data_IF_188395475523
#
_entry.id   IF_188395475523
#
_cell.length_a   1.000
_cell.length_b   1.000
_cell.length_c   1.000
_cell.angle_alpha   90.00
_cell.angle_beta   90.00
_cell.angle_gamma   90.00
#
_symmetry.space_group_name_H-M   'P 1'
#
loop_
_entity.id
_entity.type
_entity.pdbx_description
1 polymer ?
#
# COMPACT_ATOMS: atom_id res chain seq x y z
N UNK A 1 38.57 0.94 -7.45
CA UNK A 1 37.39 1.45 -8.25
C UNK A 1 36.19 0.65 -7.29
N UNK A 2 35.87 0.57 -6.34
CA UNK A 2 34.63 -0.14 -5.75
C UNK A 2 33.67 -0.12 -7.28
N UNK A 3 32.83 -1.47 -7.43
CA UNK A 3 32.10 -0.98 -8.51
C UNK A 3 30.53 -0.27 -7.60
N UNK A 4 29.89 0.78 -7.81
CA UNK A 4 28.73 1.30 -7.35
C UNK A 4 27.42 0.54 -7.60
N UNK A 5 27.49 0.03 -6.52
CA UNK A 5 25.99 -1.06 -6.16
C UNK A 5 24.90 -0.40 -6.87
N UNK A 6 23.86 -1.31 -7.39
CA UNK A 6 22.80 -0.75 -7.81
C UNK A 6 22.06 -0.90 -6.71
N UNK A 7 21.08 0.16 -6.65
CA UNK A 7 19.43 0.21 -5.66
C UNK A 7 18.34 -0.13 -6.24
N UNK A 8 18.16 -0.79 -5.22
CA UNK A 8 16.56 -1.70 -5.47
C UNK A 8 15.72 -1.08 -4.48
N UNK A 9 14.66 -0.71 -5.32
CA UNK A 9 13.51 0.11 -4.95
C UNK A 9 12.65 -1.08 -3.76
N UNK A 10 12.75 -0.94 -2.65
CA UNK A 10 12.05 -1.87 -2.19
C UNK A 10 10.31 -2.24 -2.41
N UNK A 11 10.78 -3.78 -2.28
CA UNK A 11 9.12 -4.23 -2.40
C UNK A 11 7.66 -3.51 -1.52
N UNK A 12 7.97 -2.69 -0.06
CA UNK A 12 7.47 -2.54 0.34
C UNK A 12 6.86 -0.91 -0.29
N UNK A 13 7.46 0.20 -1.44
CA UNK A 13 6.91 0.58 -1.95
C UNK A 13 5.91 0.14 -3.01
N UNK A 14 5.84 -1.20 -3.18
CA UNK A 14 4.68 -1.64 -4.12
C UNK A 14 3.67 -2.34 -3.48
N UNK A 15 4.08 -3.10 -2.26
CA UNK A 15 3.30 -3.62 -1.68
C UNK A 15 1.70 -3.26 -1.14
N UNK A 16 2.26 -1.90 -0.96
CA UNK A 16 0.98 -0.57 -0.29
C UNK A 16 -0.52 -1.36 -1.20
N UNK A 17 -0.42 -2.08 -1.68
CA UNK A 17 -1.70 -2.10 -2.65
C UNK A 17 -3.06 -2.86 -1.85
N UNK A 18 -2.73 -3.45 -0.33
CA UNK A 18 -3.62 -4.23 0.23
C UNK A 18 -4.17 -3.72 1.29
N UNK A 19 -4.99 -3.48 1.83
CA UNK A 19 -5.15 -3.03 3.07
C UNK A 19 -5.01 -4.29 3.35
N UNK A 20 -4.74 -4.40 4.78
CA UNK A 20 -4.12 -5.70 5.36
C UNK A 20 -5.08 -6.43 5.96
N UNK A 21 -4.69 -7.43 6.09
CA UNK A 21 -5.67 -8.96 5.92
C UNK A 21 -6.67 -8.62 7.03
N UNK A 22 -7.87 -8.27 6.45
CA UNK A 22 -9.27 -8.21 7.31
C UNK A 22 -10.18 -8.24 6.05
N UNK A 23 -10.84 -9.98 6.25
CA UNK A 23 -11.45 -9.97 4.90
C UNK A 23 -13.02 -9.74 5.61
N UNK A 24 -14.25 -9.24 4.43
CA UNK A 24 -15.60 -9.06 4.55
C UNK A 24 -16.08 -9.60 3.87
N UNK A 25 -17.30 -9.97 4.48
CA UNK A 25 -18.61 -11.00 3.35
C UNK A 25 -19.17 -9.49 3.53
N UNK A 26 -19.97 -9.46 1.97
CA UNK A 26 -21.30 -8.67 1.72
C UNK A 26 -22.36 -9.38 1.19
N UNK A 27 -23.92 -9.41 1.56
CA UNK A 27 -24.78 -10.66 0.35
C UNK A 27 -24.65 -9.88 -0.83
N UNK A 28 -24.81 -10.64 -2.23
CA UNK A 28 -25.28 -10.45 -2.99
C UNK A 28 -26.61 -10.08 -3.09
N UNK A 29 -26.38 -8.77 -4.20
CA UNK A 29 -27.80 -8.30 -4.32
C UNK A 29 -27.42 -7.16 -5.52
N UNK A 30 -28.84 -6.06 -6.76
CA UNK A 30 -28.64 -6.11 -7.81
C UNK A 30 -28.07 -4.79 -7.98
N UNK A 31 -27.73 -4.21 -9.32
CA UNK A 31 -28.13 -3.54 -10.34
C UNK A 31 -28.35 -2.03 -9.95
N UNK A 32 -27.72 -1.19 -9.15
CA UNK A 32 -27.26 0.00 -8.94
C UNK A 32 -26.30 0.35 -7.98
N UNK A 33 -25.41 1.61 -8.79
CA UNK A 33 -24.42 1.91 -7.77
C UNK A 33 -24.36 1.63 -6.58
N UNK A 34 -24.05 0.79 -4.99
CA UNK A 34 -24.26 0.95 -4.27
C UNK A 34 -23.46 1.56 -3.20
N UNK A 35 -23.67 2.23 -2.77
CA UNK A 35 -22.71 2.71 -1.40
C UNK A 35 -22.61 1.74 0.00
N UNK A 36 -21.63 0.99 0.16
CA UNK A 36 -21.94 -0.34 1.83
C UNK A 36 -22.19 1.00 2.51
N UNK A 37 -23.21 -0.02 3.45
CA UNK A 37 -23.90 0.92 4.24
C UNK A 37 -22.21 0.53 5.43
N UNK A 38 -21.59 -0.27 5.51
CA UNK A 38 -20.97 -0.28 6.65
C UNK A 38 -19.74 0.31 7.00
N UNK A 39 -19.45 0.41 8.02
CA UNK A 39 -18.06 1.34 9.00
C UNK A 39 -17.11 0.30 9.10
N UNK A 40 -15.48 0.30 8.73
CA UNK A 40 -14.40 0.13 9.00
C UNK A 40 -13.01 0.79 9.86
N UNK A 41 -12.95 0.40 10.86
CA UNK A 41 -11.61 0.95 10.99
C UNK A 41 -10.49 -0.14 11.02
N UNK A 42 -9.17 0.03 10.32
CA UNK A 42 -7.94 -0.76 9.86
C UNK A 42 -6.68 -0.20 10.69
N UNK A 43 -6.34 -0.58 11.11
CA UNK A 43 -4.56 -0.43 11.36
C UNK A 43 -3.76 -1.75 10.80
N UNK A 44 -2.87 -1.04 10.12
CA UNK A 44 -1.80 -1.95 9.45
C UNK A 44 -0.41 -0.91 10.27
N UNK A 45 -0.08 -2.12 10.13
CA UNK A 45 1.79 -2.02 11.02
C UNK A 45 2.67 -3.34 10.52
N UNK A 46 3.78 -2.57 9.57
CA UNK A 46 4.56 -3.23 9.22
C UNK A 46 5.73 -2.85 9.89
N UNK A 47 6.53 -3.94 10.34
CA UNK A 47 7.99 -3.51 10.84
C UNK A 47 9.06 -4.45 10.43
N UNK A 48 10.27 -4.03 10.47
CA UNK A 48 10.81 -5.42 10.37
C UNK A 48 12.09 -5.78 11.43
N UNK A 49 11.32 -5.56 12.46
CA UNK A 49 11.40 -6.45 14.12
C UNK A 49 11.63 -7.70 13.90
N UNK A 50 11.13 -8.01 13.01
CA UNK A 50 10.64 -9.97 12.77
C UNK A 50 11.79 -10.38 12.33
N UNK A 51 12.44 -9.59 11.65
CA UNK A 51 13.58 -9.90 10.66
C UNK A 51 15.32 -9.77 11.83
N UNK A 52 14.86 -9.11 12.28
CA UNK A 52 16.18 -8.80 13.33
C UNK A 52 16.85 -7.85 12.66
N UNK A 53 16.62 -7.40 12.00
CA UNK A 53 17.30 -5.83 10.38
C UNK A 53 17.07 -4.73 11.16
N UNK A 54 17.51 -3.57 11.44
CA UNK A 54 16.70 -1.90 11.47
C UNK A 54 17.57 -1.60 9.68
N UNK A 55 16.95 -2.08 8.69
CA UNK A 55 17.28 -1.20 7.91
C UNK A 55 16.72 -1.42 6.67
N UNK A 56 16.76 -0.55 5.36
CA UNK A 56 16.49 0.09 3.85
C UNK A 56 14.62 0.43 4.73
N UNK A 57 13.53 -0.39 4.99
CA UNK A 57 12.30 -0.27 5.31
C UNK A 57 12.30 -0.10 6.41
N UNK A 58 11.93 0.37 7.38
CA UNK A 58 12.19 0.31 8.98
C UNK A 58 10.99 -0.11 9.75
N UNK A 59 9.97 0.52 9.13
CA UNK A 59 8.65 0.97 9.53
C UNK A 59 7.56 1.28 8.75
N UNK A 60 6.28 0.31 8.67
CA UNK A 60 4.96 1.37 8.13
C UNK A 60 3.83 1.16 8.85
N UNK A 61 3.10 2.04 9.78
CA UNK A 61 1.84 2.29 10.21
C UNK A 61 1.08 3.15 9.23
N UNK A 62 -0.18 2.64 9.02
CA UNK A 62 -1.66 2.76 8.23
C UNK A 62 -2.96 2.67 9.61
N UNK A 63 -3.36 3.74 9.37
CA UNK A 63 -4.66 4.24 10.21
C UNK A 63 -5.60 4.18 8.90
N UNK A 64 -6.60 3.41 9.13
CA UNK A 64 -7.90 3.73 7.90
C UNK A 64 -9.42 3.75 8.53
N UNK A 65 -9.95 4.66 8.03
CA UNK A 65 -11.70 4.84 8.45
C UNK A 65 -12.16 4.80 7.12
N UNK A 66 -13.25 3.87 7.00
CA UNK A 66 -13.50 3.57 5.22
C UNK A 66 -15.25 3.79 6.18
N UNK A 67 -16.12 4.63 5.92
CA UNK A 67 -17.44 5.46 5.98
C UNK A 67 -17.85 5.37 4.75
N UNK A 68 -19.43 5.36 4.71
CA UNK A 68 -20.26 5.73 3.70
C UNK A 68 -20.63 6.87 3.56
N UNK A 69 -20.36 8.18 4.46
CA UNK A 69 -19.94 9.26 4.06
C UNK A 69 -19.21 10.08 3.60
N UNK A 70 -17.91 9.34 3.61
CA UNK A 70 -16.98 10.03 2.83
C UNK A 70 -17.31 9.83 1.35
N UNK A 71 -18.03 9.16 0.61
CA UNK A 71 -18.58 9.50 -0.62
C UNK A 71 -19.33 10.51 -0.93
N UNK A 72 -19.67 11.71 -0.15
CA UNK A 72 -20.72 12.35 -0.42
C UNK A 72 -19.28 13.86 -0.87
N UNK A 73 -17.98 13.35 -0.34
CA UNK A 73 -16.96 14.29 -0.87
C UNK A 73 -16.58 14.37 -2.87
N UNK A 74 -16.44 15.56 -2.78
CA UNK A 74 -16.46 15.97 -4.39
C UNK A 74 -15.15 15.07 -4.69
N UNK A 75 -14.53 14.92 -4.33
CA UNK A 75 -12.83 14.22 -5.31
C UNK A 75 -13.52 12.73 -5.06
N UNK A 76 -14.03 12.05 -3.78
CA UNK A 76 -14.39 10.68 -3.57
C UNK A 76 -15.63 10.84 -5.02
N UNK A 77 -16.38 11.63 -5.33
CA UNK A 77 -16.84 11.42 -6.57
C UNK A 77 -16.73 11.30 -7.99
N UNK A 78 -15.44 12.20 -7.81
CA UNK A 78 -14.55 12.16 -9.47
C UNK A 78 -13.75 10.87 -9.41
N UNK A 79 -13.59 9.82 -8.59
CA UNK A 79 -12.62 8.97 -8.75
C UNK A 79 -13.21 7.92 -9.09
N UNK A 80 -12.90 7.27 -10.29
CA UNK A 80 -13.47 5.90 -10.97
C UNK A 80 -14.09 4.74 -10.56
N UNK A 81 -15.40 4.16 -11.22
CA UNK A 81 -15.91 2.89 -10.55
C UNK A 81 -15.70 1.46 -11.42
N UNK A 82 -15.44 0.87 -10.84
CA UNK A 82 -15.95 -0.60 -11.69
C UNK A 82 -16.78 -0.57 -12.90
N UNK A 83 -17.66 0.09 -12.59
CA UNK A 83 -19.10 0.25 -13.71
C UNK A 83 -19.96 0.72 -13.40
N UNK A 84 -21.21 0.26 -14.00
CA UNK A 84 -22.60 0.11 -13.30
C UNK A 84 -22.94 -1.24 -12.42
N UNK A 85 -23.51 -1.38 -11.42
CA UNK A 85 -23.41 -2.06 -10.69
C UNK A 85 -22.62 -2.27 -9.31
N UNK A 86 -21.49 -1.19 -9.41
CA UNK A 86 -20.46 -1.63 -8.50
C UNK A 86 -20.69 -1.38 -7.19
N UNK A 87 -20.65 -1.81 -6.29
CA UNK A 87 -20.55 -1.64 -4.69
C UNK A 87 -19.42 -0.87 -4.53
N UNK A 88 -19.48 0.05 -4.08
CA UNK A 88 -18.43 1.39 -3.26
C UNK A 88 -18.12 1.59 -1.98
N UNK A 89 -16.91 1.50 -1.42
CA UNK A 89 -16.80 1.29 -0.39
C UNK A 89 -15.45 3.08 -0.77
N UNK A 90 -15.70 3.95 0.77
CA UNK A 90 -15.04 5.18 0.65
C UNK A 90 -14.46 5.49 2.19
N UNK A 91 -13.19 5.70 1.96
CA UNK A 91 -12.28 5.95 3.20
C UNK A 91 -11.23 7.24 2.81
N UNK A 92 -10.90 7.26 4.24
CA UNK A 92 -9.56 7.71 4.61
C UNK A 92 -8.45 7.29 5.14
N UNK A 93 -7.38 7.62 4.96
CA UNK A 93 -6.64 7.05 5.80
C UNK A 93 -5.45 7.93 6.27
N UNK A 94 -4.36 7.79 7.24
CA UNK A 94 -3.17 7.99 7.81
C UNK A 94 -2.10 7.01 7.06
N UNK A 95 -0.83 7.11 6.43
CA UNK A 95 0.02 6.58 6.53
C UNK A 95 1.46 7.20 7.02
N UNK A 96 2.05 6.88 7.63
CA UNK A 96 3.87 6.81 7.67
C UNK A 96 4.89 5.74 7.35
N UNK A 97 5.25 6.25 6.74
CA UNK A 97 6.56 5.03 6.37
C UNK A 97 7.85 5.80 6.47
N UNK A 98 9.03 5.03 7.20
CA UNK A 98 10.37 5.38 7.73
C UNK A 98 11.27 4.32 7.01
N UNK A 99 12.33 5.47 6.30
CA UNK A 99 13.23 4.36 5.49
C UNK A 99 14.47 4.86 6.37
N UNK A 100 15.40 4.41 6.73
CA UNK A 100 16.89 4.45 6.84
C UNK A 100 17.81 3.77 6.24
N UNK A 101 19.00 3.77 6.46
CA UNK A 101 20.35 3.19 5.65
C UNK A 101 21.02 2.13 6.36
N UNK A 102 20.99 1.23 5.66
CA UNK A 102 21.61 -0.24 6.76
C UNK A 102 22.49 0.23 7.83
N UNK A 103 22.89 1.09 8.16
CA UNK A 103 23.88 1.96 9.31
C UNK A 103 22.80 3.41 9.92
N UNK A 104 22.10 2.96 10.86
CA UNK A 104 21.41 3.84 11.41
C UNK A 104 22.18 5.10 12.39
N UNK A 105 22.81 4.55 12.83
CA UNK A 105 24.17 5.51 13.82
C UNK A 105 25.21 6.01 13.27
N UNK A 106 25.35 5.95 11.84
CA UNK A 106 26.16 7.14 10.64
C UNK A 106 26.46 8.59 10.98
N UNK A 107 27.65 8.47 11.29
CA UNK A 107 28.24 9.93 11.40
C UNK A 107 27.97 10.87 10.54
N UNK A 108 28.34 10.29 9.50
CA UNK A 108 28.60 10.72 7.59
C UNK A 108 27.23 10.05 6.88
N UNK A 109 27.87 10.93 5.78
CA UNK A 109 26.90 10.30 4.82
C UNK A 109 27.85 9.27 4.07
N UNK A 110 27.00 7.89 3.87
CA UNK A 110 27.12 6.68 3.08
C UNK A 110 27.13 7.05 1.57
N UNK A 111 27.61 7.64 0.76
CA UNK A 111 26.97 7.64 -0.53
C UNK A 111 26.80 6.39 -1.25
N UNK A 112 27.28 5.41 -0.83
CA UNK A 112 26.82 3.75 -1.69
C UNK A 112 25.64 3.53 -0.43
N UNK A 113 24.92 3.75 0.11
CA UNK A 113 23.52 3.51 0.57
C UNK A 113 22.28 4.19 0.55
N UNK A 114 21.03 3.72 0.81
CA UNK A 114 19.80 4.70 0.37
C UNK A 114 19.92 5.59 1.64
N UNK A 115 19.43 6.71 1.11
CA UNK A 115 19.51 8.12 1.94
C UNK A 115 17.90 7.65 3.33
N UNK A 116 18.27 8.42 4.42
CA UNK A 116 16.68 8.55 5.30
C UNK A 116 15.63 9.21 4.15
N UNK A 117 14.52 8.89 5.02
CA UNK A 117 13.39 9.19 3.97
C UNK A 117 12.04 8.96 5.34
N UNK A 118 11.58 10.30 6.08
CA UNK A 118 10.06 9.62 6.23
C UNK A 118 9.35 10.38 5.55
N UNK A 119 8.27 9.69 5.41
CA UNK A 119 7.22 10.69 5.12
C UNK A 119 5.76 9.96 5.22
N UNK A 120 5.04 10.92 5.43
CA UNK A 120 3.74 11.23 5.94
C UNK A 120 2.52 11.54 4.92
N UNK A 121 1.68 10.55 4.70
CA UNK A 121 0.43 10.28 3.51
C UNK A 121 -1.01 10.93 4.05
N UNK A 122 -1.69 11.41 4.12
CA UNK A 122 -2.97 11.57 4.27
C UNK A 122 -3.66 10.95 2.75
N UNK A 123 -4.50 10.47 2.63
CA UNK A 123 -5.18 9.47 1.40
C UNK A 123 -7.06 9.53 1.71
N UNK A 124 -7.67 9.74 0.51
CA UNK A 124 -8.93 9.59 0.08
C UNK A 124 -8.64 8.34 -0.79
N UNK A 125 -9.63 7.64 -0.68
CA UNK A 125 -9.70 6.18 -1.28
C UNK A 125 -11.28 5.63 -1.69
N UNK A 126 -11.40 5.27 -2.46
CA UNK A 126 -12.38 4.67 -3.51
C UNK A 126 -12.06 3.03 -3.87
N UNK A 127 -13.00 2.25 -3.04
CA UNK A 127 -12.65 0.63 -3.76
C UNK A 127 -13.98 0.57 -4.24
N UNK A 128 -14.03 0.04 -5.64
CA UNK A 128 -15.51 0.10 -6.47
C UNK A 128 -15.12 -1.85 -6.74
N UNK A 129 -16.16 -2.39 -6.51
CA UNK A 129 -16.32 -3.84 -6.88
C UNK A 129 -17.18 -4.00 -7.88
N UNK A 130 -17.27 -4.73 -8.70
CA UNK A 130 -18.75 -5.21 -9.40
C UNK A 130 -18.59 -6.79 -9.79
N UNK A 131 -19.53 -7.36 -9.03
CA UNK A 131 -19.27 -8.62 -8.48
C UNK A 131 -19.57 -9.42 -9.52
N UNK A 132 -20.47 -8.83 -10.43
CA UNK A 132 -20.86 -9.76 -12.07
C UNK A 132 -19.99 -10.14 -12.75
N UNK A 133 -18.70 -8.96 -12.92
CA UNK A 133 -17.87 -9.22 -13.69
C UNK A 133 -16.34 -9.63 -12.72
N UNK A 134 -16.50 -10.09 -11.45
CA UNK A 134 -15.58 -10.25 -10.39
C UNK A 134 -14.47 -8.90 -10.51
N UNK A 135 -14.75 -8.00 -10.54
CA UNK A 135 -13.44 -6.86 -11.24
C UNK A 135 -13.45 -6.28 -9.79
N UNK A 136 -12.14 -5.57 -9.03
CA UNK A 136 -12.14 -4.43 -8.49
C UNK A 136 -11.47 -3.40 -8.65
N UNK A 137 -11.64 -2.36 -8.93
CA UNK A 137 -11.07 -1.07 -9.05
C UNK A 137 -10.93 -0.44 -7.68
N UNK A 138 -9.86 0.23 -7.47
CA UNK A 138 -9.28 0.99 -6.06
C UNK A 138 -8.12 2.37 -6.92
N UNK A 139 -8.92 3.37 -6.54
CA UNK A 139 -8.52 4.34 -6.52
C UNK A 139 -7.96 5.70 -5.30
N UNK A 140 -7.06 6.53 -5.03
CA UNK A 140 -6.34 6.11 -4.33
C UNK A 140 -5.77 8.32 -4.72
N UNK A 141 -6.21 9.39 -3.96
CA UNK A 141 -5.58 10.63 -4.12
C UNK A 141 -5.11 10.43 -2.73
N UNK A 142 -3.65 11.15 -2.95
CA UNK A 142 -2.56 11.01 -1.46
C UNK A 142 -2.12 12.66 -1.41
N UNK A 143 -2.21 12.89 -0.49
CA UNK A 143 -1.01 14.38 -0.02
C UNK A 143 -0.58 14.42 1.20
N UNK A 144 0.90 14.74 1.30
CA UNK A 144 1.54 14.54 2.64
C UNK A 144 2.83 15.15 2.45
N UNK A 145 3.99 14.92 3.05
CA UNK A 145 5.14 15.01 2.87
C UNK A 145 6.03 14.36 3.37
N UNK A 146 7.29 14.29 2.74
CA UNK A 146 8.33 14.11 2.93
C UNK A 146 9.69 14.63 3.59
N UNK A 147 10.38 14.11 4.37
CA UNK A 147 11.29 14.73 5.50
C UNK A 147 10.97 14.73 6.64
N UNK A 148 11.44 16.34 7.53
CA UNK A 148 11.20 16.23 8.77
C UNK A 148 10.39 16.46 8.98
N UNK A 149 9.21 17.48 8.46
CA UNK A 149 7.73 17.48 9.01
C UNK A 149 6.85 15.81 8.95
N UNK A 150 7.31 14.98 7.83
CA UNK A 150 6.74 13.82 8.25
C UNK A 150 7.13 12.90 9.71
N UNK A 151 7.75 13.56 10.36
CA UNK A 151 8.18 13.47 12.11
C UNK A 151 8.42 12.05 12.38
N UNK A 152 9.03 10.86 11.07
CA UNK A 152 9.52 9.89 11.60
C UNK A 152 11.01 10.06 12.16
N UNK A 153 11.66 11.06 12.23
CA UNK A 153 12.60 10.41 12.91
C UNK A 153 12.24 11.15 15.01
N UNK A 154 11.04 11.75 14.77
CA UNK A 154 10.59 12.48 16.10
C UNK A 154 10.02 10.18 17.05
N UNK A 155 9.12 10.43 15.55
CA UNK A 155 8.59 8.59 16.61
C UNK A 155 9.09 7.46 16.44
N UNK A 156 10.16 7.17 15.88
CA UNK A 156 11.70 6.47 15.73
C UNK A 156 12.33 6.89 17.51
N UNK A 157 12.66 8.00 17.71
CA UNK A 157 13.24 8.34 18.59
C UNK A 157 12.56 7.97 20.04
N UNK A 158 11.21 8.30 19.74
CA UNK A 158 10.04 7.46 20.84
C UNK A 158 9.89 5.99 21.18
N UNK A 159 10.25 5.79 20.26
CA UNK A 159 10.49 4.54 19.92
C UNK A 159 11.67 3.42 20.70
N UNK A 160 12.81 4.08 20.43
CA UNK A 160 14.01 3.49 20.60
C UNK A 160 14.67 4.67 21.58
N UNK A 161 15.37 3.80 22.86
CA UNK A 161 16.11 4.45 23.88
C UNK A 161 17.68 4.45 23.20
N UNK A 162 17.93 4.35 21.96
CA UNK A 162 19.15 5.15 20.82
C UNK A 162 18.69 6.06 20.24
N UNK A 163 19.03 7.36 19.86
CA UNK A 163 18.68 8.20 18.18
C UNK A 163 19.74 7.81 17.28
N UNK A 164 18.96 7.58 16.70
CA UNK A 164 19.69 7.48 14.81
C UNK A 164 20.09 8.77 14.23
N UNK A 165 21.45 8.72 14.67
CA UNK A 165 22.11 9.96 13.75
C UNK A 165 21.90 10.54 12.50
N UNK A 166 21.84 9.03 11.69
CA UNK A 166 21.57 9.18 10.21
C UNK A 166 20.37 10.33 9.83
N UNK A 167 19.08 10.26 10.49
CA UNK A 167 18.21 11.44 10.36
C UNK A 167 18.92 12.43 9.95
N UNK A 168 19.60 13.22 10.44
CA UNK A 168 20.47 14.73 10.31
C UNK A 168 20.65 14.78 8.71
N UNK A 169 20.90 13.55 8.00
CA UNK A 169 21.06 13.32 6.48
C UNK A 169 19.82 12.96 5.68
N UNK A 170 18.90 13.00 6.40
CA UNK A 170 17.45 12.58 5.81
C UNK A 170 17.14 13.36 4.36
N UNK A 171 16.10 13.19 3.45
CA UNK A 171 15.61 14.15 2.38
C UNK A 171 15.08 15.10 3.34
N UNK A 172 15.22 16.09 2.56
CA UNK A 172 14.71 17.26 2.91
C UNK A 172 13.33 17.66 2.74
N UNK A 173 12.91 18.44 3.24
CA UNK A 173 11.43 19.17 3.36
C UNK A 173 10.74 18.88 1.65
N UNK A 174 9.72 18.19 1.53
CA UNK A 174 9.12 18.25 0.50
C UNK A 174 7.69 17.83 0.24
N UNK A 175 6.87 18.35 -0.81
CA UNK A 175 5.09 18.45 -0.51
C UNK A 175 5.00 17.31 -2.12
N UNK A 176 4.15 15.99 -1.11
CA UNK A 176 3.85 15.38 -2.06
C UNK A 176 2.41 15.20 -2.48
N UNK A 177 1.96 14.79 -3.27
CA UNK A 177 0.71 14.45 -4.13
C UNK A 177 1.03 13.88 -5.28
N UNK A 178 0.29 12.08 -5.15
CA UNK A 178 0.24 11.48 -5.71
C UNK A 178 -1.35 10.74 -5.95
N UNK A 179 -1.67 10.18 -7.11
CA UNK A 179 -2.66 9.24 -7.63
C UNK A 179 -2.27 8.27 -7.82
N UNK A 180 -2.90 7.10 -7.44
CA UNK A 180 -3.03 5.52 -7.36
C UNK A 180 -4.03 4.68 -8.18
N UNK A 181 -3.92 3.83 -8.67
CA UNK A 181 -5.29 3.26 -9.40
C UNK A 181 -4.47 1.87 -9.78
N UNK A 182 -5.40 1.12 -9.45
CA UNK A 182 -5.10 -0.38 -9.42
C UNK A 182 -6.47 -1.08 -9.72
N UNK A 183 -6.48 -1.91 -10.64
CA UNK A 183 -7.41 -3.12 -11.02
C UNK A 183 -7.04 -4.14 -10.59
N UNK A 184 -7.88 -5.62 -10.46
CA UNK A 184 -7.74 -6.74 -9.97
C UNK A 184 -8.75 -7.61 -11.10
N UNK A 185 -8.59 -8.51 -11.56
CA UNK A 185 -9.73 -9.36 -12.24
C UNK A 185 -9.35 -10.45 -11.81
N UNK A 186 -10.51 -10.79 -10.98
CA UNK A 186 -10.55 -12.96 -10.82
C UNK A 186 -10.75 -13.59 -11.80
N UNK A 187 -10.20 -14.34 -12.21
CA UNK A 187 -10.22 -15.54 -14.07
C UNK A 187 -10.41 -16.34 -13.44
N UNK A 188 -10.43 -17.10 -12.58
CA UNK A 188 -10.60 -18.59 -11.72
C UNK A 188 -11.18 -17.90 -9.97
N UNK A 189 -12.91 -18.47 -10.10
CA UNK A 189 -13.47 -18.16 -8.97
C UNK A 189 -14.03 -19.33 -9.22
N UNK A 190 -13.23 -21.06 -8.61
CA UNK A 190 -14.02 -21.64 -7.88
C UNK A 190 -14.38 -22.46 -6.27
N UNK A 191 -14.99 -23.14 -6.04
CA UNK A 191 -15.33 -23.07 -4.38
C UNK A 191 -13.93 -23.03 -3.81
N UNK A 192 -12.69 -23.73 -3.57
CA UNK A 192 -11.53 -24.01 -3.28
C UNK A 192 -9.97 -23.15 -3.96
N UNK A 193 -10.34 -22.87 -5.04
CA UNK A 193 -9.24 -21.87 -5.58
C UNK A 193 -10.23 -20.69 -6.57
N UNK A 194 -8.87 -19.51 -6.22
CA UNK A 194 -8.93 -18.20 -7.09
C UNK A 194 -7.76 -17.94 -7.36
N UNK A 195 -7.86 -17.16 -8.43
CA UNK A 195 -6.93 -16.56 -9.09
C UNK A 195 -7.51 -15.25 -9.76
N UNK A 196 -6.40 -14.32 -9.37
CA UNK A 196 -6.94 -13.13 -9.64
C UNK A 196 -5.58 -12.30 -10.53
N UNK A 197 -5.71 -11.45 -11.31
CA UNK A 197 -4.70 -10.85 -12.37
C UNK A 197 -5.00 -9.13 -11.71
N UNK A 198 -3.73 -8.34 -12.01
CA UNK A 198 -3.78 -6.92 -11.25
C UNK A 198 -2.86 -6.00 -11.78
N UNK A 199 -3.71 -5.14 -12.33
CA UNK A 199 -2.45 -3.91 -12.82
C UNK A 199 -2.33 -2.47 -11.80
N UNK A 200 -1.34 -1.63 -11.63
CA UNK A 200 -1.37 -1.22 -10.67
C UNK A 200 -0.42 0.36 -11.39
N UNK A 201 -1.40 1.61 -11.59
CA UNK A 201 -0.47 2.54 -11.57
C UNK A 201 -0.22 3.76 -10.28
N UNK A 202 0.57 4.29 -10.27
CA UNK A 202 1.15 4.86 -9.57
C UNK A 202 1.68 6.49 -10.22
N UNK A 203 1.07 7.57 -10.28
CA UNK A 203 1.45 8.58 -10.77
C UNK A 203 1.17 10.03 -9.75
N UNK A 204 2.68 10.99 -9.63
CA UNK A 204 2.51 12.25 -8.42
C UNK A 204 4.49 12.20 -8.31
N UNK A 205 4.38 13.25 -7.10
CA UNK A 205 5.59 13.62 -6.58
C UNK A 205 6.07 12.88 -5.47
N UNK A 206 5.64 11.76 -5.02
CA UNK A 206 6.21 10.94 -4.29
C UNK A 206 6.44 9.18 -5.24
N UNK A 207 5.75 8.99 -5.69
CA UNK A 207 5.96 7.54 -6.43
C UNK A 207 5.56 7.07 -7.87
N UNK A 208 6.02 7.68 -8.79
CA UNK A 208 5.56 7.39 -10.00
C UNK A 208 6.19 5.44 -10.41
N UNK A 209 5.09 4.87 -10.80
CA UNK A 209 5.25 3.22 -10.74
C UNK A 209 4.21 2.54 -11.75
N UNK A 210 4.54 1.63 -12.36
CA UNK A 210 3.50 0.53 -12.97
C UNK A 210 3.82 -0.84 -12.53
N UNK A 211 2.85 -1.52 -12.10
CA UNK A 211 3.29 -2.95 -12.14
C UNK A 211 2.24 -3.76 -12.48
N UNK A 212 2.57 -4.94 -12.63
CA UNK A 212 1.56 -6.16 -12.56
C UNK A 212 1.74 -7.08 -11.53
N UNK A 213 0.90 -8.19 -11.41
CA UNK A 213 0.52 -9.24 -10.24
C UNK A 213 -0.37 -10.55 -10.60
N UNK A 214 -0.03 -11.45 -9.94
CA UNK A 214 -1.20 -12.95 -10.30
C UNK A 214 -0.91 -12.49 -8.17
N UNK A 215 -2.49 -13.15 -8.04
CA UNK A 215 -2.68 -13.70 -6.52
C UNK A 215 -3.62 -14.96 -6.67
N UNK A 216 -3.46 -15.31 -6.30
CA UNK A 216 -4.15 -16.83 -5.60
C UNK A 216 -4.59 -17.18 -4.37
N UNK A 217 -5.72 -17.76 -4.05
CA UNK A 217 -6.07 -18.24 -2.70
C UNK A 217 -6.35 -19.84 -3.15
N UNK A 218 -6.04 -20.72 -2.28
CA UNK A 218 -6.63 -22.12 -1.93
C UNK A 218 -6.90 -22.11 -1.13
N UNK A 219 -8.13 -23.05 -0.78
CA UNK A 219 -8.65 -23.92 0.71
C UNK A 219 -10.12 -23.40 0.88
N UNK A 220 -11.15 -23.13 1.93
CA UNK A 220 -12.09 -23.29 1.92
C UNK A 220 -12.14 -21.88 2.18
N UNK A 221 -12.59 -21.11 1.12
CA UNK A 221 -13.10 -19.53 0.50
C UNK A 221 -14.17 -19.27 0.66
N UNK A 222 -14.70 -18.07 1.45
CA UNK A 222 -15.53 -17.37 0.61
C UNK A 222 -15.70 -17.33 -0.28
N UNK A 223 -17.29 -17.24 -0.85
CA UNK A 223 -17.66 -17.49 -1.65
C UNK A 223 -17.75 -16.21 -2.69
N UNK A 224 -17.90 -14.60 -1.82
CA UNK A 224 -17.78 -13.05 -2.47
C UNK A 224 -16.39 -12.91 -2.79
N UNK A 225 -16.37 -12.70 -3.79
CA UNK A 225 -14.91 -11.45 -4.19
C UNK A 225 -15.34 -10.07 -3.40
N UNK A 226 -14.46 -10.08 -2.52
CA UNK A 226 -14.42 -8.76 -1.85
C UNK A 226 -12.87 -8.58 -1.56
N UNK A 227 -12.46 -6.93 -1.42
CA UNK A 227 -11.10 -6.70 -1.35
C UNK A 227 -11.47 -6.32 0.11
N UNK A 228 -12.18 -6.25 0.93
CA UNK A 228 -12.56 -6.77 2.67
C UNK A 228 -13.49 -7.71 2.88
N UNK A 229 -12.74 -8.91 2.61
CA UNK A 229 -13.49 -9.94 3.70
C UNK A 229 -13.45 -9.75 5.20
N UNK A 230 -14.21 -9.41 5.87
CA UNK A 230 -14.29 -9.45 7.40
C UNK A 230 -15.52 -10.64 7.37
N UNK A 231 -15.00 -11.17 8.56
CA UNK A 231 -15.54 -12.38 8.93
C UNK A 231 -16.71 -11.70 9.93
N UNK A 232 -17.37 -11.43 9.59
CA UNK A 232 -19.08 -11.04 10.28
C UNK A 232 -19.45 -12.61 10.60
N UNK A 233 -19.07 -13.44 11.96
CA UNK A 233 -19.31 -14.48 11.74
C UNK A 233 -21.48 -14.44 11.92
N UNK A 234 -21.81 -13.75 11.35
CA UNK A 234 -23.43 -13.97 11.14
C UNK A 234 -23.82 -13.77 9.82
N UNK A 235 -23.17 -13.45 9.09
CA UNK A 235 -23.37 -13.09 7.75
C UNK A 235 -22.52 -14.26 6.70
N UNK A 236 -21.50 -15.14 7.29
CA UNK A 236 -20.97 -16.15 6.35
C UNK A 236 -22.16 -17.16 6.22
N UNK A 237 -23.27 -17.60 5.28
CA UNK A 237 -24.02 -18.18 4.44
C UNK A 237 -22.96 -18.65 3.60
N UNK A 238 -21.91 -19.82 4.05
CA UNK A 238 -21.53 -21.30 3.25
C UNK A 238 -22.83 -22.12 3.09
N UNK A 239 -23.68 -22.72 2.13
CA UNK A 239 -24.10 -23.03 1.91
C UNK A 239 -24.94 -24.24 2.80
N UNK A 240 -25.77 -23.84 3.47
CA UNK A 240 -26.19 -25.19 4.30
C UNK A 240 -25.42 -25.25 5.96
N UNK A 241 -24.19 -25.03 6.27
CA UNK A 241 -23.67 -25.46 7.35
C UNK A 241 -22.96 -24.14 7.90
N UNK A 242 -23.45 -23.36 9.36
CA UNK A 242 -23.11 -22.36 9.68
C UNK A 242 -21.69 -22.15 11.04
N UNK A 243 -21.70 -23.59 10.83
CA UNK A 243 -20.41 -23.73 11.73
C UNK A 243 -18.80 -24.27 11.28
N UNK A 244 -19.09 -24.13 10.08
CA UNK A 244 -17.33 -24.60 9.20
C UNK A 244 -16.33 -24.11 9.11
N UNK A 245 -15.25 -24.37 9.74
CA UNK A 245 -13.90 -23.61 9.57
C UNK A 245 -13.35 -22.76 8.57
N UNK A 246 -13.58 -21.65 8.24
CA UNK A 246 -13.24 -20.91 6.73
C UNK A 246 -11.66 -20.98 7.23
N UNK A 247 -10.48 -21.57 6.20
CA UNK A 247 -9.23 -21.38 6.25
C UNK A 247 -8.81 -20.84 4.43
N UNK A 248 -7.76 -20.84 4.39
CA UNK A 248 -7.13 -20.81 2.95
C UNK A 248 -5.69 -20.89 3.39
N UNK A 249 -4.45 -20.50 1.83
CA UNK A 249 -3.29 -20.35 1.97
C UNK A 249 -3.85 -19.17 0.78
N UNK A 250 -3.09 -18.65 0.73
CA UNK A 250 -2.53 -17.79 -0.39
C UNK A 250 -1.19 -17.14 -0.93
N UNK A 251 -1.07 -16.95 -1.81
CA UNK A 251 0.36 -16.08 -2.46
C UNK A 251 0.28 -14.83 -3.90
N UNK A 252 1.10 -14.36 -3.90
CA UNK A 252 0.93 -12.97 -4.70
C UNK A 252 2.88 -13.40 -5.22
N UNK A 253 2.45 -13.12 -7.05
CA UNK A 253 3.98 -12.59 -7.43
C UNK A 253 3.51 -11.52 -8.39
N UNK A 254 4.48 -10.36 -8.19
CA UNK A 254 4.27 -9.80 -9.21
C UNK A 254 5.75 -8.54 -9.33
N UNK A 255 5.37 -7.61 -10.59
CA UNK A 255 6.42 -6.50 -10.81
C UNK A 255 5.92 -5.79 -11.19
N UNK A 256 7.01 -4.67 -10.31
CA UNK A 256 7.17 -3.49 -10.54
C UNK A 256 8.08 -2.59 -11.30
N UNK A 257 7.57 -1.64 -12.18
CA UNK A 257 8.58 -1.05 -12.43
C UNK A 257 8.69 0.41 -12.13
N UNK A 258 9.81 1.04 -11.83
CA UNK A 258 9.81 2.36 -10.94
C UNK A 258 10.51 3.41 -11.58
N UNK A 259 9.91 4.45 -12.34
CA UNK A 259 9.77 5.76 -12.94
C UNK A 259 11.07 6.70 -11.96
N UNK A 260 10.45 6.86 -10.88
CA UNK A 260 10.66 7.61 -9.76
C UNK A 260 10.14 7.51 -8.45
N UNK A 261 11.12 7.69 -7.60
CA UNK A 261 10.44 7.57 -5.85
C UNK A 261 11.33 8.58 -5.30
N UNK A 262 10.39 9.16 -4.67
CA UNK A 262 11.02 10.37 -4.00
C UNK A 262 11.99 9.79 -2.80
N UNK A 263 11.71 8.74 -2.05
CA UNK A 263 12.23 8.19 -1.10
C UNK A 263 13.66 7.93 -1.38
N UNK A 264 14.18 8.20 -2.53
CA UNK A 264 15.52 7.58 -3.12
C UNK A 264 16.38 8.55 -3.96
N UNK A 265 15.64 9.61 -4.63
CA UNK A 265 15.98 10.34 -5.56
C UNK A 265 15.25 12.14 -4.72
N UNK A 266 14.98 12.46 -3.62
CA UNK A 266 14.82 13.12 -2.96
C UNK A 266 13.24 14.03 -4.08
N UNK A 267 12.86 15.36 -2.93
CA UNK A 267 11.77 16.00 -3.41
C UNK A 267 12.09 16.53 -5.32
N UNK A 268 10.66 16.76 -5.43
CA UNK A 268 10.58 17.48 -6.85
C UNK A 268 10.90 18.72 -6.72
N UNK A 269 9.99 19.22 -5.88
CA UNK A 269 10.16 20.78 -5.67
C UNK A 269 11.26 21.21 -5.03
N UNK A 270 11.83 20.48 -3.75
CA UNK A 270 12.72 20.76 -3.07
C UNK A 270 13.91 19.47 -3.74
N UNK A 271 15.19 19.81 -4.42
CA UNK A 271 16.14 19.27 -5.27
C UNK A 271 17.56 18.85 -3.96
N UNK A 272 17.72 19.95 -3.04
CA UNK A 272 19.17 20.18 -2.18
C UNK A 272 19.59 19.06 -0.95
N UNK A 273 18.48 17.93 -1.43
CA UNK A 273 18.57 16.86 -0.56
C UNK A 273 20.05 16.66 -0.29
N UNK A 274 20.98 16.19 1.09
CA UNK A 274 22.34 15.31 1.44
C UNK A 274 22.65 14.44 0.51
N UNK A 275 21.99 13.56 0.37
CA UNK A 275 21.91 12.30 -0.17
C UNK A 275 20.78 11.96 -1.28
N UNK A 276 20.81 11.97 -2.02
CA UNK A 276 19.72 10.90 -3.57
C UNK A 276 20.77 10.05 -4.31
N UNK A 277 20.24 9.47 -4.53
CA UNK A 277 20.19 8.09 -5.78
C UNK A 277 20.11 8.32 -6.68
N UNK A 278 20.93 8.35 -7.69
CA UNK A 278 21.40 8.87 -9.35
C UNK A 278 20.00 7.92 -10.06
N UNK A 279 19.54 8.28 -11.09
CA UNK A 279 18.62 7.11 -11.55
C UNK A 279 19.47 6.35 -12.58
N UNK A 280 20.65 6.50 -12.98
CA UNK A 280 21.31 5.65 -13.12
C UNK A 280 21.57 4.32 -12.57
N UNK A 281 21.86 4.73 -11.19
CA UNK A 281 22.05 3.44 -10.24
C UNK A 281 20.45 2.62 -9.54
N UNK A 282 19.52 3.23 -9.83
CA UNK A 282 18.15 2.68 -9.20
C UNK A 282 18.24 1.35 -10.11
N UNK A 283 17.73 0.35 -9.50
CA UNK A 283 17.18 -0.93 -10.14
C UNK A 283 15.26 -0.32 -10.09
N UNK A 284 15.30 -0.52 -11.10
CA UNK A 284 13.85 0.09 -11.87
C UNK A 284 13.06 -0.99 -11.97
N UNK A 285 13.26 -2.46 -11.72
CA UNK A 285 12.32 -3.57 -12.11
C UNK A 285 12.39 -4.26 -10.38
N UNK A 286 11.63 -3.97 -9.89
CA UNK A 286 11.28 -5.00 -8.97
C UNK A 286 10.08 -6.44 -8.83
N UNK A 287 10.94 -7.44 -8.73
CA UNK A 287 10.00 -8.95 -8.64
C UNK A 287 9.32 -9.02 -7.01
N UNK A 288 8.81 -9.35 -7.13
CA UNK A 288 8.10 -9.93 -5.32
C UNK A 288 7.56 -10.98 -5.59
N UNK A 289 7.68 -12.20 -4.48
CA UNK A 289 6.40 -13.15 -4.13
C UNK A 289 6.47 -13.70 -2.69
N UNK A 290 5.23 -13.36 -2.18
CA UNK A 290 5.07 -13.98 -0.73
C UNK A 290 4.00 -14.67 -0.79
#
# INVERSE_FOLDING_TARGET
PRKAGRFIAQPEDSLALYPGFGQMILPAEPAETFTSINSYFIIDFDNDIFTGKDYYFTNGAQLSLIRPSFGNNLIARLLPSAGKGAMNHYGISIRQNMYTSTNPEQTEIDVNDRPFAGILLAELFKISTLHSRELCLTNRVQVGFIGETSLAAFIQRLAHHLFPVGWQFQIHDDLLVNLESSIEKQVISERNLRLSFSATGRLGTYLTTAGAGIHFKAGRIPLSFSPFATINSKTVEYEGNRHKLLWWVFGEAGETYTFYNASLQGGLFNRNSPLVIERRRLTRIVIQAA
#
